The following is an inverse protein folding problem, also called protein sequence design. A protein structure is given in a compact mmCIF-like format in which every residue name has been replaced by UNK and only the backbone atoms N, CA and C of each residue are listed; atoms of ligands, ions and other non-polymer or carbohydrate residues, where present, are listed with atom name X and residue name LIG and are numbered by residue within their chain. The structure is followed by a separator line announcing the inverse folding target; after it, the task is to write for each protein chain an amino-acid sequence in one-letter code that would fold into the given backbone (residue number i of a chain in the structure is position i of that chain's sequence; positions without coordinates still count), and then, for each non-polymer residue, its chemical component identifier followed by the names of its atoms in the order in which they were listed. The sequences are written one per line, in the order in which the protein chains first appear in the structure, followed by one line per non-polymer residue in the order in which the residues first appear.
data_IF_444408985994
#
_entry.id   IF_444408985994
#
_cell.length_a   1.000
_cell.length_b   1.000
_cell.length_c   1.000
_cell.angle_alpha   90.00
_cell.angle_beta   90.00
_cell.angle_gamma   90.00
#
_symmetry.space_group_name_H-M   'P 1'
#
loop_
_entity.id
_entity.type
_entity.pdbx_description
1 polymer ?
#
# COMPACT_ATOMS: atom_id res chain seq x y z
N UNK A 1 34.26 6.32 42.21
CA UNK A 1 35.54 5.70 41.60
C UNK A 1 35.25 6.15 40.05
N UNK A 2 35.47 7.04 39.68
CA UNK A 2 35.91 7.55 38.04
C UNK A 2 36.59 6.23 37.40
N UNK A 3 36.38 6.25 35.96
CA UNK A 3 37.45 5.93 35.73
C UNK A 3 36.88 6.19 33.84
N UNK A 4 37.36 7.21 33.30
CA UNK A 4 37.35 7.44 31.67
C UNK A 4 38.53 6.97 31.27
N UNK A 5 38.20 6.61 30.37
CA UNK A 5 39.52 6.34 29.16
C UNK A 5 39.40 7.47 27.95
N UNK A 6 40.45 8.13 28.06
CA UNK A 6 40.03 9.19 26.92
C UNK A 6 41.11 8.43 25.80
N UNK A 7 41.31 8.39 24.83
CA UNK A 7 42.12 7.86 23.92
C UNK A 7 42.43 9.21 22.98
N UNK A 8 43.32 10.01 22.65
CA UNK A 8 43.91 11.16 21.87
C UNK A 8 44.60 10.51 20.38
N UNK A 9 44.51 10.09 19.61
CA UNK A 9 45.39 10.02 18.65
C UNK A 9 45.83 11.49 17.67
N UNK A 10 46.85 11.56 17.67
CA UNK A 10 47.33 12.41 16.89
C UNK A 10 47.34 12.60 15.58
N UNK A 11 47.09 13.41 14.90
CA UNK A 11 46.99 13.57 13.35
C UNK A 11 48.73 13.69 12.90
N UNK A 12 48.82 12.82 11.81
CA UNK A 12 50.41 12.91 11.24
C UNK A 12 49.85 13.48 9.81
N UNK A 13 50.57 14.73 9.12
CA UNK A 13 50.46 15.28 7.80
C UNK A 13 51.24 14.93 6.88
N UNK A 14 50.84 13.64 6.02
CA UNK A 14 51.92 13.57 4.73
C UNK A 14 51.66 13.15 3.67
N UNK A 15 52.23 14.46 3.28
CA UNK A 15 51.82 15.22 1.98
C UNK A 15 52.82 14.24 1.20
N UNK A 16 52.12 13.34 0.22
CA UNK A 16 52.85 12.55 -0.74
C UNK A 16 52.14 13.20 -2.48
N UNK A 17 52.66 13.87 -3.24
CA UNK A 17 52.57 13.96 -4.58
C UNK A 17 53.21 12.98 -5.35
N UNK A 18 52.31 12.50 -6.41
CA UNK A 18 52.47 11.80 -7.52
C UNK A 18 51.99 10.81 -7.84
N UNK A 19 51.37 10.91 -9.07
CA UNK A 19 50.54 9.65 -9.76
C UNK A 19 49.14 9.80 -10.61
N UNK A 20 49.35 11.26 -11.14
CA UNK A 20 48.27 11.15 -12.67
C UNK A 20 48.65 10.16 -13.33
N UNK A 21 48.40 8.61 -13.19
CA UNK A 21 48.52 7.79 -14.30
C UNK A 21 47.08 8.36 -14.69
N UNK A 22 47.30 9.17 -16.09
CA UNK A 22 46.31 8.90 -16.83
C UNK A 22 46.16 7.65 -17.32
N UNK A 23 44.71 6.79 -16.87
CA UNK A 23 43.84 5.80 -17.72
C UNK A 23 43.14 6.79 -19.24
N UNK A 24 43.87 6.92 -19.58
CA UNK A 24 43.24 7.51 -20.99
C UNK A 24 42.60 6.25 -21.62
N UNK A 25 41.64 5.55 -20.68
CA UNK A 25 41.01 4.53 -21.20
C UNK A 25 39.75 5.14 -22.43
N UNK A 26 39.71 4.94 -23.51
CA UNK A 26 38.80 5.16 -24.72
C UNK A 26 38.06 4.69 -24.49
N UNK A 27 36.91 5.47 -22.91
CA UNK A 27 36.14 5.17 -23.05
C UNK A 27 35.53 5.89 -24.30
N UNK A 28 34.97 5.49 -25.57
CA UNK A 28 34.46 5.81 -26.59
C UNK A 28 32.87 6.58 -25.88
N UNK A 29 33.01 7.80 -25.81
CA UNK A 29 31.28 8.11 -25.70
C UNK A 29 31.05 7.82 -26.52
N UNK A 30 29.87 7.14 -26.22
CA UNK A 30 28.62 7.06 -27.34
C UNK A 30 28.38 8.42 -28.03
N UNK A 31 27.35 8.60 -29.11
CA UNK A 31 27.15 10.00 -29.54
C UNK A 31 25.83 10.77 -28.28
N UNK A 32 25.22 9.61 -28.12
CA UNK A 32 24.39 9.91 -26.81
C UNK A 32 24.67 10.41 -25.51
N UNK A 33 26.28 10.50 -25.14
CA UNK A 33 27.00 11.11 -23.83
C UNK A 33 27.02 12.25 -24.25
N UNK A 34 27.64 12.26 -25.64
CA UNK A 34 28.13 14.25 -25.90
C UNK A 34 26.80 14.99 -26.20
N UNK A 35 25.88 14.79 -26.60
CA UNK A 35 24.05 15.64 -26.39
C UNK A 35 23.61 15.70 -24.98
N UNK A 36 24.37 15.57 -23.67
CA UNK A 36 24.43 16.07 -22.65
C UNK A 36 24.79 16.86 -22.25
N UNK A 37 26.03 17.45 -23.54
CA UNK A 37 26.68 18.90 -22.68
C UNK A 37 26.44 20.12 -23.41
N UNK A 38 26.04 20.38 -24.22
CA UNK A 38 25.19 21.31 -25.24
C UNK A 38 24.01 21.96 -24.34
N UNK A 39 23.13 21.02 -24.31
CA UNK A 39 21.58 21.51 -23.72
C UNK A 39 20.70 21.43 -25.16
N UNK A 40 21.25 21.19 -26.54
CA UNK A 40 20.53 21.66 -27.67
C UNK A 40 19.76 19.99 -28.47
N UNK A 41 18.69 20.59 -29.05
CA UNK A 41 18.52 19.20 -29.59
C UNK A 41 18.77 19.00 -31.41
N UNK A 42 20.14 17.62 -31.35
CA UNK A 42 20.17 17.86 -32.62
C UNK A 42 19.23 16.92 -33.63
N UNK A 43 18.26 16.34 -33.27
CA UNK A 43 17.53 16.00 -33.85
C UNK A 43 15.94 16.25 -33.54
N UNK A 44 14.68 16.51 -34.11
CA UNK A 44 13.49 16.66 -33.42
C UNK A 44 12.23 15.39 -33.14
N UNK A 45 13.20 14.35 -32.65
CA UNK A 45 12.53 13.16 -32.36
C UNK A 45 12.22 12.81 -31.26
N UNK A 46 10.85 12.91 -30.71
CA UNK A 46 10.09 12.42 -29.59
C UNK A 46 10.92 11.98 -28.79
N UNK A 47 12.16 11.00 -28.95
CA UNK A 47 12.99 9.96 -27.91
C UNK A 47 14.07 11.64 -27.83
N UNK A 48 14.51 12.35 -27.93
CA UNK A 48 15.62 13.27 -27.64
C UNK A 48 14.62 13.78 -26.90
N UNK A 49 13.98 14.36 -27.08
CA UNK A 49 12.82 15.29 -26.03
C UNK A 49 12.85 14.94 -25.18
N UNK A 50 12.20 13.54 -24.87
CA UNK A 50 11.87 12.86 -23.70
C UNK A 50 13.38 12.66 -22.71
N UNK A 51 14.61 12.51 -23.32
CA UNK A 51 15.37 12.29 -22.81
C UNK A 51 16.41 13.43 -22.31
N UNK A 52 16.25 14.83 -22.94
CA UNK A 52 16.65 16.19 -22.62
C UNK A 52 15.42 16.90 -21.10
N UNK A 53 13.92 16.02 -21.46
CA UNK A 53 13.43 16.39 -20.39
C UNK A 53 13.97 15.43 -19.05
N UNK A 54 14.48 14.17 -19.08
CA UNK A 54 14.94 13.69 -18.55
C UNK A 54 15.77 14.26 -17.52
N UNK A 55 16.99 14.70 -18.49
CA UNK A 55 17.96 15.54 -17.82
C UNK A 55 17.59 16.53 -17.12
N UNK A 56 16.71 17.53 -17.66
CA UNK A 56 16.11 18.95 -17.20
C UNK A 56 16.01 18.57 -16.20
N UNK A 57 14.87 17.54 -15.89
CA UNK A 57 13.98 17.52 -14.52
C UNK A 57 15.04 16.88 -12.94
N UNK A 58 16.52 16.31 -14.02
CA UNK A 58 17.34 15.98 -12.69
C UNK A 58 18.09 17.10 -12.55
N UNK A 59 18.45 17.99 -13.28
CA UNK A 59 19.15 19.22 -13.02
C UNK A 59 17.86 20.88 -12.12
N UNK A 60 16.35 19.77 -12.20
CA UNK A 60 15.64 20.78 -11.31
C UNK A 60 15.16 21.88 -12.54
N UNK A 61 15.11 21.82 -13.66
CA UNK A 61 14.49 22.64 -14.79
C UNK A 61 12.97 21.90 -14.95
N UNK A 62 12.03 21.83 -13.95
CA UNK A 62 10.98 21.23 -13.59
C UNK A 62 9.55 21.56 -14.79
N UNK A 63 9.95 22.90 -15.12
CA UNK A 63 9.15 23.44 -15.82
C UNK A 63 9.71 23.30 -17.52
N UNK A 64 10.46 23.57 -17.46
CA UNK A 64 11.32 23.06 -19.01
C UNK A 64 11.76 21.42 -19.41
N UNK A 65 11.48 20.65 -18.30
CA UNK A 65 11.58 19.15 -18.26
C UNK A 65 9.63 19.18 -18.97
N UNK A 66 8.62 20.10 -18.22
CA UNK A 66 7.56 19.20 -18.67
C UNK A 66 6.77 19.78 -19.49
N UNK A 67 7.64 21.01 -20.55
CA UNK A 67 7.41 21.63 -21.83
C UNK A 67 7.46 20.53 -22.77
N UNK A 68 9.38 19.99 -22.61
CA UNK A 68 9.83 18.14 -23.47
C UNK A 68 8.70 16.91 -23.26
N UNK A 69 8.35 17.00 -22.14
CA UNK A 69 7.47 15.80 -22.26
C UNK A 69 6.23 16.18 -22.93
N UNK A 70 5.81 17.42 -22.90
CA UNK A 70 4.26 17.94 -23.52
C UNK A 70 4.90 17.63 -25.02
N UNK A 71 6.15 17.63 -25.59
CA UNK A 71 5.73 17.29 -26.77
C UNK A 71 5.82 15.69 -27.40
N UNK A 72 6.76 15.39 -26.42
CA UNK A 72 6.81 13.87 -26.67
C UNK A 72 5.15 13.35 -26.73
N UNK A 73 3.97 13.66 -25.95
CA UNK A 73 3.09 13.81 -26.00
C UNK A 73 2.38 14.44 -26.92
N UNK A 74 3.01 15.27 -27.91
CA UNK A 74 2.00 15.92 -28.80
C UNK A 74 1.18 16.60 -28.68
N UNK A 75 1.31 17.60 -27.10
CA UNK A 75 0.64 18.77 -26.53
C UNK A 75 0.96 20.02 -26.69
N UNK A 76 2.18 19.85 -27.73
CA UNK A 76 3.21 20.58 -28.03
C UNK A 76 4.07 20.94 -29.40
N UNK A 77 3.78 21.73 -30.18
CA UNK A 77 5.01 21.48 -31.80
C UNK A 77 6.61 21.37 -30.98
N UNK A 78 6.88 20.79 -31.86
CA UNK A 78 8.56 20.07 -31.55
C UNK A 78 8.64 18.91 -32.54
N UNK A 79 8.34 17.72 -31.92
CA UNK A 79 8.75 16.40 -32.47
C UNK A 79 8.14 16.55 -34.01
N UNK A 80 8.27 15.88 -34.83
CA UNK A 80 8.11 15.38 -35.99
C UNK A 80 6.93 14.46 -35.83
N UNK A 81 7.14 12.90 -34.99
CA UNK A 81 6.03 12.18 -35.11
C UNK A 81 6.15 11.78 -33.25
N UNK A 82 5.18 12.79 -32.28
CA UNK A 82 4.90 12.49 -30.89
C UNK A 82 4.42 10.93 -30.99
N UNK A 83 5.12 10.18 -29.68
CA UNK A 83 4.79 8.83 -29.00
C UNK A 83 4.22 9.07 -27.85
N UNK A 84 3.11 9.13 -27.72
CA UNK A 84 1.81 9.35 -26.56
C UNK A 84 1.96 8.50 -25.48
N UNK A 85 2.10 7.06 -25.83
CA UNK A 85 2.10 5.90 -25.27
C UNK A 85 3.28 5.68 -24.18
N UNK A 86 2.87 5.32 -22.47
CA UNK A 86 4.32 5.43 -21.71
C UNK A 86 4.38 3.35 -22.08
N UNK A 87 5.56 2.92 -22.18
CA UNK A 87 6.23 1.92 -22.71
C UNK A 87 7.59 1.81 -21.55
N UNK A 88 7.37 0.18 -21.10
CA UNK A 88 8.58 -0.34 -20.48
C UNK A 88 9.82 -0.29 -22.23
N UNK A 89 9.41 -0.57 -22.93
CA UNK A 89 10.78 -0.59 -24.23
C UNK A 89 9.87 -0.12 -25.71
N UNK A 90 10.70 0.94 -25.88
CA UNK A 90 9.87 1.65 -26.85
C UNK A 90 10.81 2.07 -28.24
N UNK A 91 10.90 1.46 -29.14
CA UNK A 91 11.73 1.74 -30.38
C UNK A 91 12.03 2.87 -31.02
N UNK A 92 13.23 3.48 -31.46
CA UNK A 92 13.17 4.55 -31.45
C UNK A 92 13.94 4.99 -32.53
N UNK A 93 14.94 4.42 -33.66
CA UNK A 93 15.47 4.19 -34.62
C UNK A 93 16.46 3.19 -34.44
N UNK A 94 16.17 2.32 -36.01
CA UNK A 94 16.68 0.96 -36.21
C UNK A 94 16.61 -0.26 -35.20
N UNK A 95 17.79 -1.28 -34.45
CA UNK A 95 17.33 -1.53 -33.42
C UNK A 95 17.62 -0.61 -32.38
N UNK A 96 17.26 -0.03 -32.08
CA UNK A 96 17.91 0.42 -31.20
C UNK A 96 16.42 0.86 -29.87
N UNK A 97 16.55 0.75 -28.62
CA UNK A 97 15.36 0.59 -27.99
C UNK A 97 15.66 1.80 -26.70
N UNK A 98 14.71 2.56 -26.09
CA UNK A 98 14.67 3.42 -24.97
C UNK A 98 14.18 2.33 -24.25
N UNK A 99 14.51 2.47 -23.16
CA UNK A 99 14.00 1.55 -21.51
C UNK A 99 13.58 2.69 -20.83
N UNK A 100 12.28 2.38 -20.04
CA UNK A 100 11.57 3.29 -19.40
C UNK A 100 11.10 4.24 -20.03
N UNK A 101 10.67 4.32 -21.20
CA UNK A 101 9.81 5.12 -21.71
C UNK A 101 8.22 5.65 -21.06
N UNK A 102 8.10 6.71 -20.34
CA UNK A 102 6.93 7.30 -19.60
C UNK A 102 6.56 8.59 -19.33
N UNK A 103 5.86 9.18 -21.16
CA UNK A 103 5.93 10.48 -21.28
C UNK A 103 4.94 11.22 -20.00
N UNK A 104 3.33 10.41 -20.24
CA UNK A 104 2.59 10.90 -19.08
C UNK A 104 3.30 10.89 -17.52
N UNK A 105 3.83 9.93 -17.41
CA UNK A 105 4.36 9.83 -16.21
C UNK A 105 4.87 10.59 -15.21
N UNK A 106 6.07 10.97 -16.00
CA UNK A 106 7.15 12.11 -15.78
C UNK A 106 6.69 13.55 -16.31
N UNK A 107 5.63 14.13 -17.14
CA UNK A 107 4.47 14.95 -17.29
C UNK A 107 3.96 14.82 -16.30
N UNK A 108 3.00 14.06 -15.47
CA UNK A 108 2.22 14.09 -14.25
C UNK A 108 2.88 14.38 -12.85
N UNK A 109 4.01 14.04 -13.08
CA UNK A 109 5.48 14.15 -11.67
C UNK A 109 5.49 15.82 -12.03
N UNK A 110 6.17 15.97 -13.56
CA UNK A 110 6.48 17.85 -13.29
C UNK A 110 4.78 18.73 -12.68
N UNK A 111 3.84 18.28 -13.41
CA UNK A 111 2.69 19.32 -12.95
C UNK A 111 2.53 18.66 -11.14
N UNK A 112 3.07 18.05 -10.46
CA UNK A 112 2.83 17.73 -9.38
C UNK A 112 4.06 18.79 -8.62
N UNK A 113 5.17 18.53 -8.96
CA UNK A 113 6.21 19.36 -8.60
C UNK A 113 5.73 20.98 -8.75
N UNK A 114 4.96 21.57 -9.80
CA UNK A 114 4.74 22.70 -9.85
C UNK A 114 3.76 22.99 -9.16
N UNK A 115 3.09 22.27 -8.85
CA UNK A 115 1.72 22.61 -7.86
C UNK A 115 0.53 22.34 -8.70
N UNK A 116 0.54 22.12 -9.91
CA UNK A 116 -0.51 21.79 -10.81
C UNK A 116 -1.33 20.85 -10.61
N UNK A 117 -1.69 20.17 -9.44
CA UNK A 117 -2.25 18.98 -8.99
C UNK A 117 -3.30 18.20 -10.29
N UNK A 118 -4.36 19.19 -10.58
CA UNK A 118 -4.98 18.60 -11.52
C UNK A 118 -4.75 17.67 -12.57
N UNK A 119 -3.87 18.65 -13.51
CA UNK A 119 -2.61 18.38 -14.65
C UNK A 119 -2.07 17.16 -14.33
N UNK A 120 -1.42 16.68 -12.91
CA UNK A 120 -0.92 16.00 -12.66
C UNK A 120 -1.26 14.76 -12.51
N UNK A 121 -2.61 14.62 -12.31
CA UNK A 121 -3.80 13.87 -11.32
C UNK A 121 -4.19 12.85 -12.74
N UNK A 122 -4.71 13.68 -13.92
CA UNK A 122 -4.90 13.56 -15.26
C UNK A 122 -3.72 12.79 -16.15
N UNK A 123 -2.47 13.43 -16.20
CA UNK A 123 -1.53 12.47 -16.64
C UNK A 123 -1.09 11.41 -15.80
N UNK A 124 -1.34 11.07 -14.54
CA UNK A 124 -0.85 9.65 -13.88
C UNK A 124 -1.82 8.82 -13.70
N UNK A 125 -3.29 9.65 -13.93
CA UNK A 125 -4.10 8.30 -14.06
C UNK A 125 -3.85 7.84 -15.66
N UNK A 126 -4.10 8.47 -16.35
CA UNK A 126 -3.71 8.01 -18.32
C UNK A 126 -2.48 7.32 -18.04
N UNK A 127 -0.87 7.53 -17.56
CA UNK A 127 0.18 6.74 -17.07
C UNK A 127 -0.52 5.39 -16.73
N UNK A 128 -0.93 5.19 -15.71
CA UNK A 128 -1.62 3.70 -15.21
C UNK A 128 -2.60 3.05 -16.05
N UNK A 129 -3.14 3.80 -16.80
CA UNK A 129 -4.18 3.24 -17.65
C UNK A 129 -3.59 2.25 -18.80
N UNK A 130 -1.94 3.17 -18.68
CA UNK A 130 -1.80 2.75 -20.01
C UNK A 130 -0.03 1.43 -19.27
N UNK A 131 0.15 1.86 -18.59
CA UNK A 131 1.44 1.14 -17.99
C UNK A 131 1.46 1.12 -16.54
N UNK A 132 1.05 0.16 -15.36
CA UNK A 132 1.06 0.29 -13.93
C UNK A 132 2.36 0.84 -13.58
N UNK A 133 2.86 1.42 -13.05
CA UNK A 133 4.15 1.79 -12.10
C UNK A 133 3.91 2.20 -10.51
N UNK A 134 4.94 1.88 -10.09
CA UNK A 134 4.72 2.13 -8.41
C UNK A 134 5.27 3.74 -8.45
N UNK A 135 6.15 4.50 -9.22
CA UNK A 135 6.44 5.62 -8.91
C UNK A 135 5.03 6.45 -9.61
N UNK A 136 4.04 6.16 -10.87
CA UNK A 136 2.68 6.68 -11.45
C UNK A 136 1.91 6.96 -10.00
N UNK A 137 1.71 5.62 -8.97
CA UNK A 137 1.07 5.78 -8.15
C UNK A 137 1.42 6.54 -6.91
N UNK A 138 2.71 6.44 -6.19
CA UNK A 138 3.39 6.97 -5.54
C UNK A 138 2.86 8.47 -5.63
N UNK A 139 3.06 9.13 -6.83
CA UNK A 139 2.98 10.89 -7.04
C UNK A 139 1.34 10.88 -7.16
N UNK A 140 0.98 9.76 -7.69
CA UNK A 140 -0.77 9.69 -7.89
C UNK A 140 -1.51 10.25 -6.36
N UNK A 141 -1.05 9.45 -5.35
CA UNK A 141 -1.55 9.87 -4.42
C UNK A 141 -1.10 11.36 -3.46
N UNK A 142 0.45 11.84 -3.76
CA UNK A 142 0.53 12.77 -3.76
C UNK A 142 -0.12 13.91 -4.19
N UNK A 143 -0.57 13.91 -5.35
CA UNK A 143 -1.31 15.12 -6.24
C UNK A 143 -2.72 15.55 -5.99
N UNK A 144 -3.13 13.73 -5.31
CA UNK A 144 -4.48 13.49 -4.99
C UNK A 144 -4.64 14.18 -3.45
N UNK A 145 -3.48 14.11 -2.59
CA UNK A 145 -3.82 14.75 -1.31
C UNK A 145 -3.97 16.28 -1.38
N UNK A 146 -3.10 16.80 -2.29
CA UNK A 146 -2.87 18.04 -2.22
C UNK A 146 -4.05 18.64 -2.95
N UNK A 147 -4.53 18.10 -4.01
CA UNK A 147 -5.86 18.51 -4.37
C UNK A 147 -6.67 18.55 -3.53
N UNK A 148 -7.33 17.71 -2.99
CA UNK A 148 -8.38 17.42 -1.41
C UNK A 148 -7.69 18.32 -0.38
N UNK A 149 -6.69 18.63 -0.50
CA UNK A 149 -6.17 19.43 0.52
C UNK A 149 -7.34 20.65 0.76
N UNK A 150 -7.58 21.27 2.34
CA UNK A 150 -8.61 22.09 2.81
C UNK A 150 -9.84 22.15 2.53
N UNK A 151 -10.66 21.17 1.57
CA UNK A 151 -11.80 20.21 1.50
C UNK A 151 -12.57 19.78 3.16
N UNK A 152 -13.79 20.48 3.34
CA UNK A 152 -13.87 19.88 4.44
C UNK A 152 -14.46 18.53 4.08
N UNK A 153 -13.91 17.43 4.13
CA UNK A 153 -14.81 16.26 3.95
C UNK A 153 -14.74 15.04 4.99
N UNK A 154 -15.77 14.23 5.31
CA UNK A 154 -16.08 13.65 6.69
C UNK A 154 -15.31 12.69 6.52
N UNK A 155 -14.80 11.99 8.11
CA UNK A 155 -13.02 11.18 8.26
C UNK A 155 -14.16 9.78 7.69
N UNK A 156 -12.68 8.19 7.31
CA UNK A 156 -13.40 7.50 6.65
C UNK A 156 -14.19 6.76 7.31
N UNK A 157 -14.82 5.98 6.96
CA UNK A 157 -15.96 4.42 7.33
C UNK A 157 -15.65 3.35 7.30
N UNK A 158 -15.49 2.70 8.16
CA UNK A 158 -15.34 1.01 8.22
C UNK A 158 -16.80 0.30 8.90
N UNK A 159 -16.93 -0.72 7.67
CA UNK A 159 -18.10 -1.58 8.26
C UNK A 159 -17.39 -2.94 8.48
N UNK A 160 -17.65 -3.88 8.99
CA UNK A 160 -17.81 -5.02 9.43
C UNK A 160 -18.45 -6.23 9.21
N UNK A 161 -18.59 -7.16 8.27
CA UNK A 161 -19.36 -7.91 7.59
C UNK A 161 -19.99 -8.83 9.22
N UNK A 162 -19.19 -9.21 10.03
CA UNK A 162 -19.35 -10.09 10.58
C UNK A 162 -19.80 -9.61 12.30
N UNK A 163 -20.31 -8.23 11.96
CA UNK A 163 -20.76 -7.46 13.59
C UNK A 163 -22.46 -8.37 13.53
N UNK A 164 -22.92 -8.49 12.75
CA UNK A 164 -24.42 -9.41 12.67
C UNK A 164 -24.55 -10.62 13.75
N UNK A 165 -22.60 -11.43 13.55
CA UNK A 165 -22.79 -12.70 14.02
C UNK A 165 -22.95 -12.78 15.33
N UNK A 166 -23.38 -13.97 15.44
CA UNK A 166 -23.10 -14.55 17.03
C UNK A 166 -21.79 -14.65 17.38
N UNK A 167 -21.52 -14.11 19.00
CA UNK A 167 -20.43 -13.55 18.99
C UNK A 167 -19.40 -14.53 19.65
N UNK A 168 -20.16 -15.99 19.85
CA UNK A 168 -19.83 -17.02 20.26
C UNK A 168 -19.37 -18.11 18.95
N UNK A 169 -18.35 -18.95 19.47
CA UNK A 169 -17.56 -19.48 18.66
C UNK A 169 -17.00 -20.63 18.85
N UNK A 170 -17.01 -22.18 18.52
CA UNK A 170 -16.06 -22.89 18.33
C UNK A 170 -15.07 -23.04 17.52
N UNK A 171 -14.57 -21.99 17.00
CA UNK A 171 -13.87 -22.28 15.55
C UNK A 171 -12.43 -21.98 16.24
N UNK A 172 -11.11 -22.04 15.90
CA UNK A 172 -10.12 -22.14 16.33
C UNK A 172 -9.52 -20.54 15.36
N UNK A 173 -10.17 -20.24 14.41
CA UNK A 173 -10.13 -18.88 13.59
C UNK A 173 -11.29 -18.16 13.08
N UNK A 174 -11.29 -17.31 12.73
CA UNK A 174 -12.41 -16.41 12.32
C UNK A 174 -11.86 -15.62 11.26
N UNK A 175 -13.15 -15.32 9.70
CA UNK A 175 -12.47 -14.06 9.27
C UNK A 175 -13.08 -12.81 9.53
N UNK A 176 -11.84 -11.79 9.70
CA UNK A 176 -12.98 -10.32 9.63
C UNK A 176 -12.99 -10.14 8.10
N UNK A 177 -13.78 -9.41 7.78
CA UNK A 177 -14.26 -8.90 6.18
C UNK A 177 -15.05 -8.04 6.34
N UNK A 178 -14.96 -6.94 5.55
CA UNK A 178 -15.47 -5.55 5.31
C UNK A 178 -15.05 -4.44 4.04
N UNK A 179 -15.72 -3.26 4.74
CA UNK A 179 -14.88 -2.42 3.37
C UNK A 179 -14.91 -0.62 4.01
N UNK A 180 -13.53 -0.36 3.95
CA UNK A 180 -13.53 1.01 4.30
C UNK A 180 -13.55 2.29 3.20
N UNK A 181 -14.54 3.23 3.39
CA UNK A 181 -14.70 3.60 2.58
C UNK A 181 -14.24 5.39 3.05
N UNK A 182 -13.91 6.42 2.22
CA UNK A 182 -13.41 7.42 2.19
C UNK A 182 -13.56 8.44 0.99
N UNK A 183 -13.76 9.71 1.12
CA UNK A 183 -14.18 11.43 0.22
C UNK A 183 -12.68 11.43 -0.03
N UNK A 184 -12.02 11.55 0.97
CA UNK A 184 -10.65 11.46 1.17
C UNK A 184 -9.46 10.67 0.41
N UNK A 185 -10.34 9.24 0.00
CA UNK A 185 -9.34 8.27 -0.15
C UNK A 185 -8.63 7.88 0.52
N UNK A 186 -9.09 6.30 0.74
CA UNK A 186 -8.91 5.35 1.71
C UNK A 186 -7.26 5.04 1.35
N UNK A 187 -5.95 5.93 2.32
CA UNK A 187 -4.70 5.34 2.04
C UNK A 187 -4.25 3.77 2.51
N UNK A 188 -4.25 3.47 3.80
CA UNK A 188 -4.18 2.05 4.64
C UNK A 188 -5.27 1.71 5.27
N UNK A 189 -5.58 0.24 5.57
CA UNK A 189 -6.14 -0.20 5.95
C UNK A 189 -5.45 -1.18 6.84
N UNK A 190 -5.63 -1.40 8.27
CA UNK A 190 -5.23 -2.19 9.32
C UNK A 190 -6.03 -3.03 9.91
N UNK A 191 -5.21 -4.00 10.12
CA UNK A 191 -6.32 -4.99 11.20
C UNK A 191 -5.83 -5.30 12.21
N UNK A 192 -5.82 -5.23 13.69
CA UNK A 192 -5.21 -5.39 14.78
C UNK A 192 -3.50 -4.93 14.61
N UNK A 193 -3.09 -3.70 14.37
CA UNK A 193 -2.61 -3.19 13.45
C UNK A 193 -1.24 -4.05 13.12
N UNK A 194 -1.87 -4.69 11.94
CA UNK A 194 -1.12 -5.31 10.91
C UNK A 194 -1.34 -4.38 9.88
N UNK A 195 -0.65 -3.89 8.83
CA UNK A 195 -1.38 -3.05 7.54
C UNK A 195 -1.39 -3.93 6.38
N UNK A 196 -2.51 -3.55 6.28
CA UNK A 196 -3.25 -4.55 4.42
C UNK A 196 -2.37 -3.70 3.68
N UNK A 197 -1.52 -4.22 2.84
CA UNK A 197 -0.56 -3.57 1.56
C UNK A 197 -1.06 -2.82 0.45
N UNK A 198 -1.44 -1.89 0.18
CA UNK A 198 -1.85 -0.89 -0.71
C UNK A 198 -1.00 -0.11 -1.50
N UNK A 199 -0.63 -0.10 -2.51
CA UNK A 199 0.09 1.15 -3.35
C UNK A 199 -0.97 2.73 -3.63
N UNK A 200 -1.95 2.52 -4.11
CA UNK A 200 -3.04 3.48 -4.39
C UNK A 200 -4.41 3.77 -3.25
N UNK A 201 -4.09 4.80 -3.39
CA UNK A 201 -5.77 4.93 -2.62
C UNK A 201 -6.94 4.82 -3.10
N UNK A 202 -7.75 4.29 -2.92
CA UNK A 202 -9.14 4.07 -3.31
C UNK A 202 -10.03 4.92 -3.08
N UNK A 203 -11.68 5.09 -3.28
CA UNK A 203 -13.11 5.44 -2.23
C UNK A 203 -13.10 4.62 -1.88
N UNK A 204 -13.43 3.61 -1.77
CA UNK A 204 -14.02 2.25 -1.62
C UNK A 204 -12.49 0.97 -1.19
N UNK A 205 -12.68 0.52 -0.21
CA UNK A 205 -11.53 -0.70 -0.56
C UNK A 205 -11.98 -1.82 0.76
N UNK A 206 -12.09 -2.90 0.04
CA UNK A 206 -12.97 -4.05 0.99
C UNK A 206 -11.44 -4.47 1.45
N UNK A 207 -11.86 -5.23 2.51
CA UNK A 207 -10.60 -5.97 3.64
C UNK A 207 -11.15 -7.72 3.61
N UNK A 208 -10.07 -8.45 4.03
CA UNK A 208 -10.28 -9.85 4.61
C UNK A 208 -9.61 -10.19 5.04
N UNK A 209 -9.14 -10.65 6.42
CA UNK A 209 -7.81 -11.47 6.98
C UNK A 209 -8.33 -12.55 7.83
N UNK A 210 -8.20 -13.50 7.93
CA UNK A 210 -8.12 -14.62 8.43
C UNK A 210 -7.69 -14.26 10.20
N UNK A 211 -8.35 -14.43 11.48
CA UNK A 211 -7.85 -13.81 12.65
C UNK A 211 -7.89 -15.37 13.30
N UNK A 212 -6.36 -16.12 13.64
CA UNK A 212 -6.31 -17.10 14.47
C UNK A 212 -6.83 -16.77 15.85
N UNK A 213 -7.69 -17.51 16.82
CA UNK A 213 -8.66 -16.95 18.17
C UNK A 213 -7.36 -17.85 18.77
N UNK A 214 -7.93 -17.12 20.15
CA UNK A 214 -7.21 -17.44 21.63
C UNK A 214 -8.93 -18.08 22.18
N UNK A 215 -8.35 -19.54 23.10
CA UNK A 215 -9.48 -19.52 24.13
C UNK A 215 -9.54 -18.17 24.86
N UNK A 216 -11.52 -17.78 24.80
CA UNK A 216 -11.94 -16.63 25.53
C UNK A 216 -12.41 -15.35 24.75
N UNK A 217 -12.15 -14.16 25.00
CA UNK A 217 -12.55 -13.03 24.29
C UNK A 217 -11.32 -12.31 23.17
N UNK A 218 -11.39 -12.67 21.93
CA UNK A 218 -10.48 -12.03 21.40
C UNK A 218 -11.31 -10.50 20.74
N UNK A 219 -10.40 -9.45 20.85
CA UNK A 219 -10.73 -8.39 20.34
C UNK A 219 -10.39 -8.14 18.94
N UNK A 220 -11.13 -8.28 17.63
CA UNK A 220 -10.39 -7.36 16.31
C UNK A 220 -10.86 -6.48 16.25
N UNK A 221 -9.65 -5.37 15.74
CA UNK A 221 -9.75 -3.85 15.56
C UNK A 221 -9.05 -3.83 14.31
N UNK A 222 -10.08 -3.02 13.10
CA UNK A 222 -10.13 -2.34 12.01
C UNK A 222 -9.49 -1.25 12.32
N UNK A 223 -8.85 -0.55 11.55
CA UNK A 223 -8.12 0.77 11.62
C UNK A 223 -8.43 1.33 10.10
N UNK A 224 -8.93 2.70 9.59
CA UNK A 224 -8.85 3.15 7.96
C UNK A 224 -8.04 4.51 8.30
N UNK A 225 -7.43 5.03 7.71
CA UNK A 225 -6.88 6.29 6.78
C UNK A 225 -6.68 6.37 5.10
N UNK A 226 -7.36 7.63 5.33
CA UNK A 226 -7.27 8.30 4.28
C UNK A 226 -5.83 9.86 3.85
N UNK A 227 -6.07 9.72 2.67
CA UNK A 227 -5.20 10.47 1.87
C UNK A 227 -4.58 11.91 3.12
N UNK A 228 -5.62 12.74 3.61
CA UNK A 228 -5.49 13.91 4.37
C UNK A 228 -5.35 13.14 5.81
N UNK A 229 -4.82 11.79 6.27
CA UNK A 229 -4.46 11.59 7.76
C UNK A 229 -5.57 11.01 8.54
N UNK A 230 -6.77 10.98 8.07
CA UNK A 230 -7.88 11.35 8.86
C UNK A 230 -7.97 9.95 9.01
N UNK A 231 -8.33 9.36 10.33
CA UNK A 231 -8.55 8.00 10.95
C UNK A 231 -9.87 7.89 11.47
N UNK A 232 -9.95 6.19 11.23
CA UNK A 232 -11.22 5.80 11.99
C UNK A 232 -10.67 4.34 12.62
N UNK A 233 -11.48 3.68 13.85
CA UNK A 233 -11.27 2.53 14.18
C UNK A 233 -12.62 1.91 14.30
N UNK A 234 -12.73 0.39 14.60
CA UNK A 234 -13.87 -0.07 15.08
C UNK A 234 -13.66 -1.64 15.28
N UNK A 235 -14.34 -1.97 16.17
CA UNK A 235 -14.14 -3.42 17.08
C UNK A 235 -14.79 -4.32 17.07
N UNK A 236 -14.49 -5.52 16.78
CA UNK A 236 -15.42 -6.41 16.88
C UNK A 236 -15.11 -7.66 17.80
N UNK A 237 -16.08 -8.69 19.12
CA UNK A 237 -15.57 -9.16 19.73
C UNK A 237 -15.77 -10.41 19.66
N UNK A 238 -15.06 -11.53 19.75
CA UNK A 238 -15.19 -12.94 19.16
C UNK A 238 -14.91 -13.36 20.63
N UNK A 239 -15.88 -14.54 20.90
CA UNK A 239 -15.93 -15.36 22.22
C UNK A 239 -15.38 -16.93 21.40
N UNK A 240 -14.10 -17.47 21.67
CA UNK A 240 -13.73 -18.95 21.03
C UNK A 240 -14.02 -19.42 22.72
N UNK A 241 -14.53 -20.57 22.56
CA UNK A 241 -14.98 -21.92 23.48
C UNK A 241 -14.64 -22.87 22.86
N UNK A 242 -13.71 -23.61 23.92
CA UNK A 242 -13.60 -24.84 23.04
C UNK A 242 -13.70 -25.66 23.94
N UNK A 243 -14.74 -25.67 25.51
CA UNK A 243 -14.70 -26.63 26.39
C UNK A 243 -16.15 -27.29 26.10
N UNK A 244 -15.96 -28.50 26.01
CA UNK A 244 -17.38 -28.76 25.77
C UNK A 244 -18.13 -28.95 27.05
N UNK A 245 -19.63 -28.50 27.46
CA UNK A 245 -20.18 -29.20 28.62
C UNK A 245 -20.22 -30.51 29.21
N UNK A 246 -20.06 -30.70 30.15
CA UNK A 246 -19.48 -31.95 31.26
C UNK A 246 -20.54 -32.61 31.76
N UNK A 247 -21.36 -33.62 31.66
CA UNK A 247 -22.77 -34.54 32.12
C UNK A 247 -21.52 -35.45 33.10
N UNK A 248 -21.68 -35.37 34.48
CA UNK A 248 -21.81 -36.33 35.56
C UNK A 248 -22.57 -37.13 36.09
N UNK A 249 -22.91 -38.46 35.92
CA UNK A 249 -23.94 -39.05 36.62
C UNK A 249 -23.49 -39.65 37.92
N UNK A 250 -24.51 -38.82 39.25
CA UNK A 250 -24.27 -38.59 40.47
C UNK A 250 -24.84 -40.18 41.06
N UNK A 251 -25.84 -40.93 40.18
CA UNK A 251 -26.59 -41.58 40.83
C UNK A 251 -27.54 -42.79 39.37
N UNK A 252 -27.20 -43.58 39.92
CA UNK A 252 -28.27 -44.35 38.87
C UNK A 252 -29.02 -45.44 39.66
N UNK A 253 -30.12 -45.52 39.54
CA UNK A 253 -30.57 -46.25 40.20
C UNK A 253 -32.02 -47.42 39.47
N UNK A 254 -32.08 -48.58 40.02
CA UNK A 254 -33.22 -49.06 38.89
C UNK A 254 -34.62 -49.69 40.33
N UNK A 255 -35.70 -48.93 39.32
CA UNK A 255 -37.17 -49.33 40.17
C UNK A 255 -37.74 -49.63 39.04
N UNK A 256 -37.88 -51.17 39.02
CA UNK A 256 -38.69 -52.09 38.43
C UNK A 256 -38.55 -52.04 36.96
N UNK A 257 -39.30 -51.50 36.08
CA UNK A 257 -38.47 -51.22 34.84
C UNK A 257 -37.90 -49.46 34.41
N UNK A 258 -37.69 -49.22 35.39
CA UNK A 258 -37.62 -47.44 34.97
C UNK A 258 -35.94 -47.57 35.69
N UNK A 259 -35.35 -46.75 34.98
CA UNK A 259 -33.94 -46.00 35.42
C UNK A 259 -34.23 -44.52 35.73
N UNK A 260 -33.66 -44.52 37.01
CA UNK A 260 -33.49 -43.31 38.03
C UNK A 260 -32.10 -42.90 37.65
N UNK A 261 -31.85 -41.81 36.68
CA UNK A 261 -30.45 -41.21 36.65
C UNK A 261 -30.38 -39.54 37.25
N UNK A 262 -29.70 -39.62 38.61
CA UNK A 262 -29.24 -38.30 39.04
C UNK A 262 -27.82 -37.63 38.38
N UNK A 263 -27.87 -36.44 37.64
CA UNK A 263 -26.46 -36.07 37.66
C UNK A 263 -26.43 -34.94 37.60
N UNK A 264 -24.99 -33.82 37.17
CA UNK A 264 -25.11 -32.80 36.98
C UNK A 264 -24.52 -32.22 35.78
N UNK A 265 -24.91 -31.32 34.81
CA UNK A 265 -24.59 -30.92 33.92
C UNK A 265 -23.87 -29.63 33.77
N UNK A 266 -22.18 -29.38 33.86
CA UNK A 266 -21.76 -28.25 33.78
C UNK A 266 -21.60 -27.61 32.67
N UNK A 267 -20.92 -26.21 32.32
CA UNK A 267 -20.45 -25.57 31.49
C UNK A 267 -20.11 -23.88 31.94
N UNK A 268 -18.66 -23.84 31.31
CA UNK A 268 -18.19 -22.64 31.85
C UNK A 268 -18.80 -21.05 31.41
N UNK A 269 -19.67 -21.58 30.05
CA UNK A 269 -20.65 -20.27 29.68
C UNK A 269 -22.00 -20.61 29.97
N UNK A 270 -22.54 -21.61 30.11
CA UNK A 270 -23.50 -22.25 30.42
C UNK A 270 -24.07 -22.91 29.32
N UNK A 271 -25.34 -23.65 30.33
CA UNK A 271 -26.03 -24.88 29.40
C UNK A 271 -27.06 -23.96 28.29
N UNK A 272 -26.62 -24.42 26.86
CA UNK A 272 -27.66 -24.14 26.15
C UNK A 272 -28.95 -25.13 26.14
N UNK A 273 -28.63 -26.32 25.73
CA UNK A 273 -29.61 -27.13 26.23
C UNK A 273 -29.65 -28.44 26.44
N UNK A 274 -30.75 -29.26 27.31
CA UNK A 274 -30.36 -30.89 27.24
C UNK A 274 -31.70 -31.04 27.09
N UNK A 275 -31.49 -32.63 26.30
CA UNK A 275 -31.97 -33.63 25.82
C UNK A 275 -31.65 -35.05 26.71
N UNK A 276 -33.17 -35.68 26.63
CA UNK A 276 -32.65 -36.87 27.35
C UNK A 276 -33.15 -37.67 26.25
N UNK A 277 -33.11 -38.79 25.82
CA UNK A 277 -33.43 -39.59 24.51
C UNK A 277 -34.10 -38.97 23.49
N UNK A 278 -33.61 -37.40 23.05
CA UNK A 278 -34.54 -36.69 21.76
C UNK A 278 -35.40 -35.72 22.14
N UNK A 279 -35.54 -36.32 23.78
CA UNK A 279 -36.87 -34.87 24.45
C UNK A 279 -35.69 -33.96 25.16
N UNK A 280 -36.32 -32.58 24.33
CA UNK A 280 -35.57 -31.43 25.37
C UNK A 280 -36.36 -31.28 27.25
N UNK A 281 -35.77 -31.59 27.94
CA UNK A 281 -35.64 -31.45 29.47
C UNK A 281 -35.28 -29.56 30.19
N UNK A 282 -34.63 -29.40 29.26
CA UNK A 282 -33.99 -27.83 29.97
C UNK A 282 -33.51 -27.24 28.64
N UNK A 283 -34.02 -26.07 28.22
CA UNK A 283 -33.29 -24.72 27.57
C UNK A 283 -33.39 -23.79 27.94
N UNK A 284 -32.47 -22.85 28.30
CA UNK A 284 -32.16 -21.34 28.90
C UNK A 284 -32.64 -20.56 27.69
#
# INVERSE_FOLDING_TARGET
MNRNVTLAVRAAAGAAAAGVVGMAGCRSFTQWEMDRQTGELYHFNWWNYYQRACQRLTDQQTAEALQDFEVCLGLRPGATYPEKRDMWRARTYGMHFLEGYFPNREAGICCYLLGQNDRAIEFLETSLRQKPSGRAKHYLNLARARHLAGRSLPPPTVTIASEAESPWTRTRSRTVAGEAQSAGLVRFVRINGRPLFSELAEARRPYRSEIPLTPGTNTVTVEAEDLLGRRVARSVAWIADWQPPVFQVRRVERDGAVWNVLGRCTDNEGLAVLTINGLERFRA
#
